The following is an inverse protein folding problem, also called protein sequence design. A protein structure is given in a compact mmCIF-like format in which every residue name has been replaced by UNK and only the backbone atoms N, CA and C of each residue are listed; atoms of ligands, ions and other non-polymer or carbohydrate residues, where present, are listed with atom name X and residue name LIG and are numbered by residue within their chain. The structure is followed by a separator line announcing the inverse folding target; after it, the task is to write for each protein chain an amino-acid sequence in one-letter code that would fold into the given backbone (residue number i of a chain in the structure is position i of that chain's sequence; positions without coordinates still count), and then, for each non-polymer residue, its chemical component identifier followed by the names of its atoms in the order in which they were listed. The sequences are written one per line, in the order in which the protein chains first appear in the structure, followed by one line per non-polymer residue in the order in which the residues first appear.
data_IF_959289978969
#
_entry.id   IF_959289978969
#
_cell.length_a   1.000
_cell.length_b   1.000
_cell.length_c   1.000
_cell.angle_alpha   90.00
_cell.angle_beta   90.00
_cell.angle_gamma   90.00
#
_symmetry.space_group_name_H-M   'P 1'
#
loop_
_entity.id
_entity.type
_entity.pdbx_description
1 polymer ?
#
# COMPACT_ATOMS: atom_id res chain seq x y z
N UNK A 1 21.59 9.38 -9.67
CA UNK A 1 21.84 9.98 -8.12
C UNK A 1 21.51 8.72 -7.52
N UNK A 2 22.59 8.28 -6.76
CA UNK A 2 22.66 7.52 -6.04
C UNK A 2 21.33 6.52 -5.66
N UNK A 3 20.71 7.28 -4.90
CA UNK A 3 19.57 6.92 -3.78
C UNK A 3 18.32 6.91 -4.99
N UNK A 4 18.32 7.02 -6.36
CA UNK A 4 17.10 7.79 -7.29
C UNK A 4 16.11 6.70 -6.80
N UNK A 5 16.53 5.11 -7.04
CA UNK A 5 15.66 3.87 -6.88
C UNK A 5 14.84 3.92 -5.78
N UNK A 6 15.16 4.29 -4.50
CA UNK A 6 14.56 4.72 -3.36
C UNK A 6 13.10 5.50 -3.76
N UNK A 7 13.73 6.70 -4.22
CA UNK A 7 12.33 7.61 -4.57
C UNK A 7 11.49 6.98 -5.33
N UNK A 8 11.96 6.65 -6.97
CA UNK A 8 11.36 5.69 -7.31
C UNK A 8 10.43 4.50 -7.11
N UNK A 9 11.06 3.64 -6.34
CA UNK A 9 10.33 2.81 -5.22
C UNK A 9 9.19 3.08 -4.03
N UNK A 10 9.13 4.31 -3.52
CA UNK A 10 8.46 4.89 -2.98
C UNK A 10 7.71 5.19 -3.91
N UNK A 11 7.81 6.25 -4.68
CA UNK A 11 6.42 6.57 -5.54
C UNK A 11 5.66 5.07 -6.11
N UNK A 12 6.29 4.07 -6.41
CA UNK A 12 5.29 3.12 -6.92
C UNK A 12 4.93 2.84 -6.28
N UNK A 13 5.30 2.46 -4.89
CA UNK A 13 4.58 1.65 -3.55
C UNK A 13 3.18 2.20 -3.12
N UNK A 14 3.50 3.87 -3.42
CA UNK A 14 2.21 4.80 -2.65
C UNK A 14 1.25 3.71 -3.47
N UNK A 15 1.17 4.40 -5.26
CA UNK A 15 -0.09 3.87 -5.79
C UNK A 15 -0.47 1.95 -5.36
N UNK A 16 0.36 1.17 -5.10
CA UNK A 16 0.04 0.01 -4.93
C UNK A 16 -0.60 -0.13 -3.62
N UNK A 17 0.17 0.83 -2.12
CA UNK A 17 -1.12 0.72 -1.41
C UNK A 17 -2.50 1.25 -1.56
N UNK A 18 -2.38 2.33 -2.54
CA UNK A 18 -3.71 3.02 -2.76
C UNK A 18 -4.63 1.58 -3.43
N UNK A 19 -4.21 1.04 -4.49
CA UNK A 19 -4.89 -0.07 -4.94
C UNK A 19 -4.93 -1.11 -4.75
N UNK A 20 -4.46 -1.56 -3.17
CA UNK A 20 -5.00 -2.08 -2.46
C UNK A 20 -6.05 -1.31 -1.82
N UNK A 21 -5.79 -0.38 -0.93
CA UNK A 21 -7.32 0.21 -0.49
C UNK A 21 -8.43 0.40 -1.07
N UNK A 22 -7.95 0.67 -2.02
CA UNK A 22 -9.30 0.48 -3.43
C UNK A 22 -9.93 -0.38 -3.52
N UNK A 23 -9.30 -2.01 -3.30
CA UNK A 23 -10.66 -3.25 -3.46
C UNK A 23 -11.31 -3.66 -2.45
N UNK A 24 -11.50 -3.12 -1.89
CA UNK A 24 -12.15 -2.84 -0.54
C UNK A 24 -13.54 -2.44 -0.44
N UNK A 25 -14.49 -2.56 0.05
CA UNK A 25 -15.79 -1.17 0.20
C UNK A 25 -15.76 -0.91 1.42
N UNK A 26 -16.62 0.24 1.22
CA UNK A 26 -17.38 0.71 2.62
C UNK A 26 -17.46 -0.33 3.79
N UNK A 27 -18.46 -0.72 3.24
CA UNK A 27 -18.94 -1.96 3.97
C UNK A 27 -17.87 -2.73 4.90
N UNK A 28 -16.64 -2.95 4.02
CA UNK A 28 -15.54 -3.93 4.73
C UNK A 28 -14.67 -2.94 6.00
N UNK A 29 -14.88 -1.88 6.05
CA UNK A 29 -13.98 -1.08 7.21
C UNK A 29 -13.79 -1.64 8.52
N UNK A 30 -14.82 -1.75 8.75
CA UNK A 30 -15.08 -2.31 10.59
C UNK A 30 -14.67 -3.69 10.01
N UNK A 31 -14.74 -4.28 9.31
CA UNK A 31 -14.17 -5.98 8.95
C UNK A 31 -12.86 -6.57 9.61
N UNK A 32 -13.10 -7.54 10.53
CA UNK A 32 -11.66 -7.98 11.41
C UNK A 32 -11.43 -9.47 10.73
N UNK A 33 -10.14 -9.72 10.35
CA UNK A 33 -9.93 -11.51 10.13
C UNK A 33 -10.46 -12.27 10.82
N UNK A 34 -10.31 -12.05 12.43
CA UNK A 34 -11.00 -12.84 12.97
C UNK A 34 -12.26 -12.21 14.09
N UNK A 35 -13.63 -12.47 13.86
CA UNK A 35 -14.51 -11.73 14.69
C UNK A 35 -13.62 -11.46 16.25
N UNK A 36 -13.99 -12.56 16.65
CA UNK A 36 -13.50 -12.38 18.52
C UNK A 36 -12.25 -12.19 18.93
N UNK A 37 -10.81 -11.99 17.72
CA UNK A 37 -9.80 -11.53 18.45
C UNK A 37 -9.77 -9.72 18.46
N UNK A 38 -10.20 -9.36 19.19
CA UNK A 38 -10.11 -7.69 19.68
C UNK A 38 -8.37 -7.13 19.40
N UNK A 39 -7.82 -7.94 19.35
CA UNK A 39 -6.02 -7.32 18.97
C UNK A 39 -6.06 -7.56 17.29
N UNK A 40 -7.00 -8.28 16.76
CA UNK A 40 -6.68 -8.39 15.36
C UNK A 40 -7.40 -6.52 14.51
N UNK A 41 -6.44 -5.65 13.75
CA UNK A 41 -7.26 -4.77 13.26
C UNK A 41 -8.03 -5.14 12.02
N UNK A 42 -9.16 -4.16 12.29
CA UNK A 42 -10.23 -3.69 10.99
C UNK A 42 -9.26 -3.19 10.08
N UNK A 43 -9.76 -3.21 8.71
CA UNK A 43 -9.65 -2.69 7.64
C UNK A 43 -9.26 -1.07 8.07
N UNK A 44 -10.44 -0.27 8.57
CA UNK A 44 -9.94 1.07 8.91
C UNK A 44 -9.07 1.49 9.74
N UNK A 45 -8.62 0.31 10.67
CA UNK A 45 -7.59 0.56 11.51
C UNK A 45 -6.03 0.38 10.98
N UNK A 46 -6.24 -0.62 9.58
CA UNK A 46 -5.11 -1.00 9.24
C UNK A 46 -4.55 0.17 8.23
N UNK A 47 -5.62 0.89 7.65
CA UNK A 47 -5.24 2.41 6.61
C UNK A 47 -4.92 3.90 8.13
N UNK A 48 -5.54 3.84 9.23
CA UNK A 48 -5.31 4.59 10.01
C UNK A 48 -3.84 3.75 10.46
N UNK A 49 -3.05 3.04 10.52
CA UNK A 49 -1.88 2.59 11.02
C UNK A 49 -1.38 3.27 10.17
N UNK A 50 -1.35 2.81 9.05
CA UNK A 50 -0.23 3.01 7.84
C UNK A 50 -0.27 4.46 7.83
N UNK A 51 -1.17 5.36 7.77
CA UNK A 51 -0.95 6.80 7.50
C UNK A 51 -0.15 7.37 8.28
N UNK A 52 -0.27 6.97 10.34
CA UNK A 52 0.10 7.29 11.33
C UNK A 52 1.50 6.82 11.38
N UNK A 53 1.87 5.51 11.00
CA UNK A 53 2.89 5.35 11.24
C UNK A 53 4.45 5.62 9.98
N UNK A 54 3.46 6.17 9.03
CA UNK A 54 3.90 6.67 7.63
C UNK A 54 4.82 8.42 8.19
N UNK A 55 3.64 8.81 8.81
CA UNK A 55 3.65 10.28 9.04
C UNK A 55 4.91 10.11 10.41
N UNK A 56 4.86 9.60 11.05
CA UNK A 56 5.50 9.02 12.55
C UNK A 56 7.18 9.25 12.16
N UNK A 57 7.41 7.89 10.79
CA UNK A 57 8.88 7.60 10.22
C UNK A 57 9.41 8.75 9.59
N UNK A 58 8.53 9.78 8.30
CA UNK A 58 8.60 10.88 7.93
C UNK A 58 9.56 11.79 8.84
N UNK A 59 8.58 12.54 9.79
CA UNK A 59 8.59 13.75 10.91
C UNK A 59 9.91 13.23 11.71
N UNK A 60 9.94 11.90 12.00
CA UNK A 60 10.84 11.76 12.95
C UNK A 60 12.19 11.15 12.62
N UNK A 61 12.24 10.40 11.83
CA UNK A 61 13.48 9.74 10.92
C UNK A 61 13.85 10.30 9.70
N UNK A 62 12.87 11.18 8.80
CA UNK A 62 13.37 11.76 7.79
C UNK A 62 13.43 13.32 7.59
N UNK A 63 12.91 14.08 9.03
CA UNK A 63 13.01 15.09 8.95
C UNK A 63 11.54 15.59 8.14
N UNK A 64 10.90 15.17 7.89
CA UNK A 64 10.09 15.46 6.80
C UNK A 64 8.46 15.79 7.33
N UNK A 65 7.83 16.63 7.67
CA UNK A 65 7.08 16.80 8.24
C UNK A 65 5.79 17.50 7.26
N UNK A 66 4.90 16.96 6.84
CA UNK A 66 3.78 17.40 6.11
C UNK A 66 1.94 17.74 6.34
N UNK A 67 2.32 18.13 8.08
CA UNK A 67 1.10 18.53 8.60
C UNK A 67 -0.18 17.63 8.46
N UNK A 68 0.14 16.32 8.56
CA UNK A 68 -0.94 15.67 8.28
C UNK A 68 -2.20 16.18 9.36
N UNK A 69 -3.66 15.91 8.94
CA UNK A 69 -4.77 16.06 9.72
C UNK A 69 -4.60 15.02 10.64
N UNK A 70 -5.45 15.22 11.77
CA UNK A 70 -5.78 13.99 12.74
C UNK A 70 -6.89 13.04 11.98
N UNK A 71 -6.83 11.96 12.38
CA UNK A 71 -8.31 10.80 11.59
C UNK A 71 -9.58 11.59 12.12
N UNK A 72 -10.59 11.65 11.62
CA UNK A 72 -12.00 11.77 12.47
C UNK A 72 -12.45 10.27 12.43
N UNK A 73 -13.24 9.95 13.35
CA UNK A 73 -14.05 9.35 13.84
C UNK A 73 -14.73 8.03 12.50
N UNK A 74 -14.99 8.74 11.70
CA UNK A 74 -16.36 8.15 10.56
C UNK A 74 -15.78 8.55 9.70
N UNK A 75 -14.38 8.59 8.87
CA UNK A 75 -13.73 8.89 8.06
C UNK A 75 -13.85 7.33 6.89
N UNK A 76 -14.90 8.04 5.38
CA UNK A 76 -14.86 7.09 4.87
C UNK A 76 -13.21 6.23 3.73
N UNK A 77 -13.50 5.07 3.43
CA UNK A 77 -12.46 4.81 2.71
C UNK A 77 -12.17 5.41 1.61
N UNK A 78 -12.72 6.43 0.67
CA UNK A 78 -12.33 7.04 -0.50
C UNK A 78 -11.71 8.63 0.42
N UNK A 79 -12.14 8.99 1.43
CA UNK A 79 -11.16 9.71 2.39
C UNK A 79 -10.38 10.13 3.04
N UNK A 80 -9.76 8.15 3.57
CA UNK A 80 -8.57 7.72 3.50
C UNK A 80 -7.67 7.57 2.24
N UNK A 81 -8.60 7.09 1.28
CA UNK A 81 -7.67 7.27 -0.13
C UNK A 81 -6.65 8.93 -0.53
N UNK A 82 -7.72 9.63 -0.31
CA UNK A 82 -7.25 10.77 -0.67
C UNK A 82 -6.55 11.20 -0.05
N UNK A 83 -6.31 11.70 1.11
CA UNK A 83 -5.32 11.66 2.39
C UNK A 83 -4.18 11.03 2.14
N UNK A 84 -3.77 9.76 1.87
CA UNK A 84 -2.97 9.00 1.83
C UNK A 84 -2.44 9.32 0.65
N UNK A 85 -3.07 9.83 -0.43
CA UNK A 85 -2.57 10.23 -1.76
C UNK A 85 -2.08 11.51 -1.78
N UNK A 86 -2.59 12.58 -0.77
CA UNK A 86 -1.77 13.73 -0.87
C UNK A 86 -0.80 14.34 -0.17
N UNK A 87 -0.89 13.64 1.10
CA UNK A 87 0.70 13.33 2.40
C UNK A 87 1.51 12.57 1.26
N UNK A 88 1.06 11.45 1.25
CA UNK A 88 2.22 10.64 0.64
C UNK A 88 2.86 11.80 -0.58
N UNK A 89 2.38 12.59 -1.40
CA UNK A 89 2.63 13.51 -2.97
C UNK A 89 3.96 14.40 -2.18
N UNK A 90 3.22 15.16 -1.29
CA UNK A 90 3.97 16.01 -0.66
C UNK A 90 5.56 15.60 0.28
N UNK A 91 5.47 14.17 0.77
CA UNK A 91 6.55 13.02 0.99
C UNK A 91 7.47 13.02 0.12
N UNK A 92 6.82 12.53 -1.46
CA UNK A 92 8.01 12.03 -2.52
C UNK A 92 8.44 13.76 -3.17
N UNK A 93 7.90 14.39 -3.16
CA UNK A 93 8.33 15.84 -3.06
C UNK A 93 9.66 16.24 -2.38
N UNK A 94 9.62 15.89 -1.70
CA UNK A 94 10.75 16.43 -0.37
C UNK A 94 11.52 15.32 -0.51
N UNK A 95 11.20 14.12 -0.69
CA UNK A 95 12.34 13.71 -0.79
C UNK A 95 13.25 13.84 -2.34
N UNK A 96 12.52 13.99 -3.14
CA UNK A 96 13.45 14.44 -4.65
C UNK A 96 14.35 15.07 -4.74
N UNK A 97 14.46 16.26 -3.47
CA UNK A 97 15.30 17.07 -3.09
C UNK A 97 16.65 16.78 -2.81
N UNK A 98 16.26 15.55 -2.43
CA UNK A 98 17.69 14.80 -1.51
C UNK A 98 18.70 14.51 -1.90
N UNK A 99 20.01 15.20 -1.29
CA UNK A 99 21.21 14.66 -2.06
C UNK A 99 21.40 13.34 -1.13
N UNK A 100 22.86 12.71 -1.69
CA UNK A 100 23.19 11.50 -1.52
C UNK A 100 23.78 11.45 0.08
N UNK A 101 24.39 12.71 0.20
CA UNK A 101 24.97 12.96 1.60
C UNK A 101 24.30 12.99 2.40
N UNK A 102 22.23 13.36 2.10
CA UNK A 102 21.24 13.17 3.16
C UNK A 102 20.92 11.67 2.95
N UNK A 103 20.79 11.14 2.31
CA UNK A 103 20.92 9.61 2.30
C UNK A 103 21.72 8.46 3.39
N UNK A 104 22.71 9.18 3.30
CA UNK A 104 23.94 8.50 3.90
C UNK A 104 24.07 9.11 5.56
N UNK A 105 23.08 10.22 6.03
CA UNK A 105 23.56 10.68 7.19
C UNK A 105 22.49 9.68 7.86
N UNK A 106 23.22 8.95 8.91
CA UNK A 106 22.83 8.39 10.28
C UNK A 106 21.57 9.02 11.21
N UNK A 107 20.87 8.77 11.55
CA UNK A 107 19.78 8.58 12.64
C UNK A 107 19.29 8.29 13.55
N UNK A 108 18.39 8.43 14.63
CA UNK A 108 17.78 7.25 14.98
C UNK A 108 16.75 6.60 14.65
N UNK A 109 16.70 5.39 15.00
CA UNK A 109 15.60 4.10 14.66
C UNK A 109 15.45 3.11 15.61
N UNK A 110 14.37 4.07 16.53
CA UNK A 110 13.86 3.40 17.53
C UNK A 110 15.24 3.24 19.03
N UNK A 111 15.48 2.16 19.23
CA UNK A 111 16.72 1.83 19.95
C UNK A 111 18.32 1.88 19.48
N UNK A 112 17.96 1.99 17.91
CA UNK A 112 19.59 1.68 17.18
C UNK A 112 19.40 3.34 16.51
N UNK A 113 20.74 3.37 15.37
CA UNK A 113 21.02 4.20 14.73
C UNK A 113 21.25 3.74 12.87
N UNK A 114 20.78 3.91 12.09
CA UNK A 114 21.01 3.66 10.69
C UNK A 114 20.90 4.96 9.66
N UNK A 115 21.57 4.59 8.39
CA UNK A 115 21.50 5.74 7.54
C UNK A 115 19.92 5.91 6.95
N UNK A 116 19.77 6.97 6.46
CA UNK A 116 18.03 7.23 6.02
C UNK A 116 17.59 6.04 4.83
N UNK A 117 19.04 5.82 3.62
CA UNK A 117 18.67 5.27 3.02
C UNK A 117 18.38 3.48 3.11
N UNK A 118 19.00 2.88 4.48
CA UNK A 118 18.54 1.69 5.22
C UNK A 118 16.78 2.13 5.38
N UNK A 119 16.77 3.37 6.34
CA UNK A 119 15.44 3.38 7.20
C UNK A 119 14.35 3.00 6.19
N UNK A 120 14.71 3.56 4.90
CA UNK A 120 13.69 3.86 3.62
C UNK A 120 13.75 2.32 3.52
N UNK A 121 14.58 1.76 2.86
CA UNK A 121 14.47 0.15 2.30
C UNK A 121 13.26 -0.07 4.04
N UNK A 122 13.45 -0.28 4.74
CA UNK A 122 12.53 -0.65 6.06
C UNK A 122 10.74 -0.12 6.07
N UNK A 123 11.02 1.06 5.40
CA UNK A 123 9.67 1.73 5.50
C UNK A 123 8.80 1.40 4.17
N UNK A 124 9.42 1.29 3.29
CA UNK A 124 9.00 0.27 2.21
C UNK A 124 8.48 -1.12 2.77
N UNK A 125 9.36 -1.79 3.04
CA UNK A 125 9.05 -3.30 3.69
C UNK A 125 7.89 -3.54 4.73
N UNK A 126 7.57 -2.20 5.74
CA UNK A 126 7.16 -2.35 6.50
C UNK A 126 5.39 -1.89 5.88
N UNK A 127 5.60 -1.34 4.66
CA UNK A 127 4.14 -0.50 4.10
C UNK A 127 3.52 -2.04 2.88
N UNK A 128 4.54 -2.57 2.55
CA UNK A 128 4.50 -3.97 1.82
C UNK A 128 3.89 -5.13 3.02
N UNK A 129 3.99 -4.85 4.57
CA UNK A 129 3.82 -6.14 5.04
C UNK A 129 2.39 -5.97 5.37
N UNK A 130 2.08 -4.93 5.68
CA UNK A 130 0.75 -4.59 5.83
C UNK A 130 -0.73 -4.60 4.62
N UNK A 131 0.06 -4.34 3.61
CA UNK A 131 -0.57 -4.55 1.99
C UNK A 131 -0.87 -5.87 1.82
N UNK A 132 0.23 -6.92 2.65
CA UNK A 132 -0.06 -8.08 2.49
C UNK A 132 -0.71 -9.22 3.51
N UNK A 133 -0.64 -8.45 4.68
CA UNK A 133 -1.91 -8.69 5.98
C UNK A 133 -3.71 -8.02 4.85
N UNK A 134 -3.58 -6.73 4.50
CA UNK A 134 -4.82 -6.56 3.90
C UNK A 134 -5.37 -7.06 2.67
N UNK A 135 -4.18 -7.83 1.89
CA UNK A 135 -4.62 -8.81 0.63
C UNK A 135 -5.04 -10.24 0.86
N UNK A 136 -4.81 -10.82 2.24
CA UNK A 136 -4.97 -11.53 2.79
C UNK A 136 -6.93 -11.68 3.33
N UNK A 137 -7.08 -10.20 3.97
CA UNK A 137 -8.05 -9.96 4.60
C UNK A 137 -9.31 -9.48 3.06
N UNK A 138 -8.81 -9.60 1.87
CA UNK A 138 -9.84 -9.39 0.79
C UNK A 138 -9.99 -10.72 0.52
N UNK A 139 -8.98 -11.79 0.11
CA UNK A 139 -9.27 -13.34 0.37
C UNK A 139 -10.32 -13.88 1.44
N UNK A 140 -10.53 -13.45 2.15
CA UNK A 140 -11.30 -13.88 3.53
C UNK A 140 -12.95 -13.44 3.35
N UNK A 141 -13.03 -12.19 2.33
CA UNK A 141 -13.99 -11.34 2.18
C UNK A 141 -14.50 -11.91 0.76
N UNK A 142 -13.90 -12.87 0.15
CA UNK A 142 -14.06 -13.27 -0.93
C UNK A 142 -13.98 -12.11 -2.01
N UNK A 143 -13.23 -11.53 -2.36
CA UNK A 143 -13.12 -10.08 -2.64
C UNK A 143 -11.86 -10.23 -4.02
N UNK A 144 -12.09 -9.94 -5.20
CA UNK A 144 -10.93 -9.78 -6.18
C UNK A 144 -9.98 -9.02 -5.92
N UNK A 145 -8.92 -9.72 -6.19
CA UNK A 145 -7.64 -9.03 -6.02
C UNK A 145 -6.83 -8.61 -7.42
N UNK A 146 -6.59 -7.57 -7.61
CA UNK A 146 -5.84 -6.86 -9.14
C UNK A 146 -4.63 -7.10 -8.79
N UNK A 147 -3.55 -7.29 -9.46
CA UNK A 147 -2.07 -7.03 -9.29
C UNK A 147 -1.62 -6.18 -8.49
N UNK A 148 -0.99 -6.32 -7.72
CA UNK A 148 0.03 -5.80 -6.72
C UNK A 148 1.61 -5.53 -7.29
N UNK A 149 2.34 -6.94 -7.05
CA UNK A 149 3.62 -7.26 -7.47
C UNK A 149 4.58 -7.99 -8.83
N UNK A 150 2.56 -8.64 -9.36
CA UNK A 150 2.82 -9.03 -10.58
C UNK A 150 1.29 -10.18 -10.40
N UNK A 151 0.90 -10.99 -11.44
CA UNK A 151 -0.48 -11.64 -11.38
C UNK A 151 -0.66 -12.37 -9.93
N UNK A 152 -2.10 -12.04 -9.90
CA UNK A 152 -2.80 -12.82 -8.98
C UNK A 152 -3.87 -13.95 -9.17
N UNK A 153 -4.37 -14.79 -8.57
CA UNK A 153 -5.29 -15.49 -8.75
C UNK A 153 -6.61 -15.05 -9.90
N UNK A 154 -7.25 -13.73 -9.44
CA UNK A 154 -8.25 -13.00 -10.21
C UNK A 154 -7.36 -12.71 -11.53
N UNK A 155 -6.11 -12.27 -11.97
CA UNK A 155 -5.77 -12.25 -13.31
C UNK A 155 -5.16 -13.11 -13.99
N UNK A 156 -5.87 -14.88 -13.91
CA UNK A 156 -5.61 -15.73 -14.36
C UNK A 156 -4.49 -16.75 -13.95
N UNK A 157 -3.94 -16.46 -12.45
CA UNK A 157 -2.79 -17.36 -12.16
C UNK A 157 -1.69 -16.93 -12.06
N UNK A 158 -0.59 -17.51 -12.22
CA UNK A 158 0.75 -17.53 -12.24
C UNK A 158 1.46 -17.24 -13.65
N UNK A 159 2.54 -16.35 -13.85
CA UNK A 159 2.68 -16.33 -15.03
C UNK A 159 3.16 -17.31 -16.13
N UNK A 160 4.13 -18.24 -15.14
CA UNK A 160 4.31 -19.73 -16.19
C UNK A 160 2.77 -20.13 -16.93
N UNK A 161 1.61 -19.94 -16.46
CA UNK A 161 0.47 -20.43 -16.98
C UNK A 161 0.37 -19.25 -18.06
N UNK A 162 0.40 -18.11 -18.47
CA UNK A 162 0.17 -16.98 -19.18
C UNK A 162 -0.65 -16.01 -18.42
N UNK A 163 -0.47 -15.98 -16.88
CA UNK A 163 -1.44 -14.73 -16.48
C UNK A 163 -0.61 -13.26 -16.56
N UNK A 164 -1.70 -12.60 -16.65
CA UNK A 164 -1.25 -10.97 -17.10
C UNK A 164 -1.12 -10.48 -15.90
N UNK A 165 -0.48 -9.17 -15.68
CA UNK A 165 -0.14 -8.45 -14.87
C UNK A 165 -1.27 -7.47 -15.38
N UNK A 166 -2.58 -7.22 -14.46
CA UNK A 166 -3.78 -6.08 -14.33
C UNK A 166 -3.69 -5.37 -13.26
N UNK A 167 -3.48 -4.46 -13.60
CA UNK A 167 -3.61 -3.05 -11.95
C UNK A 167 -5.19 -3.02 -12.40
N UNK A 168 -5.52 -2.60 -11.43
CA UNK A 168 -7.09 -2.07 -11.29
C UNK A 168 -6.93 -0.42 -11.33
N UNK A 169 -5.95 0.29 -11.21
CA UNK A 169 -5.59 1.66 -11.97
C UNK A 169 -4.50 1.99 -12.79
N UNK A 170 -4.17 2.56 -13.29
CA UNK A 170 -2.71 2.89 -13.84
C UNK A 170 -1.78 3.82 -13.15
N UNK A 171 -2.57 5.19 -12.58
CA UNK A 171 -1.97 6.21 -12.03
C UNK A 171 -2.90 6.22 -10.40
N UNK A 172 -2.15 6.88 -9.80
CA UNK A 172 -3.34 7.89 -8.98
C UNK A 172 -4.25 8.38 -8.83
N UNK A 173 -3.97 9.08 -10.20
CA UNK A 173 -5.13 10.44 -10.64
C UNK A 173 -6.63 9.56 -10.94
N UNK A 174 -6.11 8.51 -11.56
CA UNK A 174 -7.34 7.49 -12.53
C UNK A 174 -7.74 6.79 -11.21
N UNK A 175 -6.95 6.29 -9.74
CA UNK A 175 -7.81 5.64 -8.81
C UNK A 175 -8.71 6.59 -8.29
N UNK A 176 -8.47 7.75 -8.12
CA UNK A 176 -9.35 8.82 -7.09
C UNK A 176 -10.30 9.07 -8.29
N UNK A 177 -10.66 9.18 -9.17
CA UNK A 177 -11.40 9.51 -10.32
C UNK A 177 -12.27 8.10 -10.27
N UNK A 178 -11.87 7.42 -10.20
CA UNK A 178 -12.50 5.99 -10.56
C UNK A 178 -12.96 5.80 -8.99
N UNK A 179 -13.02 5.90 -8.35
CA UNK A 179 -13.35 5.33 -6.71
C UNK A 179 -13.87 6.85 -6.47
N UNK A 180 -13.82 7.89 -6.87
CA UNK A 180 -15.25 9.02 -7.02
C UNK A 180 -16.28 8.40 -7.62
N UNK A 181 -16.12 7.98 -8.31
CA UNK A 181 -17.35 7.28 -9.50
C UNK A 181 -17.91 6.19 -9.26
N UNK A 182 -17.31 5.55 -8.03
CA UNK A 182 -18.17 4.14 -7.21
C UNK A 182 -17.12 2.60 -7.95
N UNK A 183 -16.17 2.83 -7.96
CA UNK A 183 -14.80 2.35 -8.54
C UNK A 183 -15.11 1.29 -9.52
N UNK A 184 -14.43 2.43 -10.74
CA UNK A 184 -14.44 2.07 -12.13
C UNK A 184 -13.07 1.65 -12.21
N UNK A 185 -12.84 0.45 -11.99
CA UNK A 185 -11.81 -0.67 -12.59
C UNK A 185 -11.48 -1.70 -13.04
N UNK A 186 -10.48 -1.86 -13.96
CA UNK A 186 -10.08 -2.68 -15.20
C UNK A 186 -10.62 -3.96 -15.07
N UNK A 187 -11.28 -4.52 -15.64
CA UNK A 187 -12.05 -5.75 -15.52
C UNK A 187 -11.16 -6.84 -15.38
N UNK A 188 -11.15 -7.94 -14.63
CA UNK A 188 -10.17 -8.95 -14.53
C UNK A 188 -11.29 -10.31 -15.56
N UNK A 189 -10.55 -10.93 -15.89
CA UNK A 189 -10.76 -12.48 -16.56
C UNK A 189 -11.24 -13.02 -15.55
N UNK A 190 -10.77 -13.28 -14.06
CA UNK A 190 -11.12 -14.04 -13.15
C UNK A 190 -10.06 -15.49 -12.95
N UNK A 191 -10.52 -16.02 -12.26
CA UNK A 191 -9.33 -17.22 -11.50
C UNK A 191 -9.30 -17.82 -13.05
N UNK A 192 -7.82 -18.47 -13.94
CA UNK A 192 -7.20 -19.33 -14.56
C UNK A 192 -7.85 -20.96 -14.54
N UNK A 193 -8.04 -21.81 -15.00
CA UNK A 193 -8.08 -22.89 -15.30
C UNK A 193 -7.05 -23.54 -14.40
N UNK A 194 -5.57 -23.12 -14.55
CA UNK A 194 -4.50 -23.74 -13.85
C UNK A 194 -4.21 -23.15 -12.10
N UNK A 195 -3.86 -24.19 -11.27
CA UNK A 195 -3.76 -24.07 -10.01
C UNK A 195 -2.57 -22.66 -9.66
N UNK A 196 -2.92 -22.26 -9.06
CA UNK A 196 -1.79 -20.60 -8.03
C UNK A 196 -1.11 -21.36 -7.57
N UNK A 197 -0.09 -22.54 -8.06
CA UNK A 197 0.98 -22.79 -6.85
C UNK A 197 1.45 -23.43 -7.69
N UNK A 198 2.74 -23.14 -7.96
CA UNK A 198 4.04 -24.54 -8.28
C UNK A 198 3.89 -25.85 -8.23
N UNK A 199 3.07 -26.31 -7.01
CA UNK A 199 2.79 -27.58 -6.57
C UNK A 199 1.64 -28.08 -7.27
N UNK A 200 2.04 -29.50 -8.05
CA UNK A 200 0.65 -30.16 -8.58
C UNK A 200 0.15 -30.39 -7.49
N UNK A 201 -1.35 -30.42 -7.93
CA UNK A 201 -2.33 -31.06 -6.65
C UNK A 201 -2.14 -32.82 -6.91
N UNK A 202 -2.52 -33.15 -5.82
CA UNK A 202 -2.37 -34.74 -5.97
C UNK A 202 -3.84 -34.83 -6.56
#
# INVERSE_FOLDING_TARGET
MEHAFLVETYASERLKTLSVWAMFDDADLDVRPHPNLARDRTFREHMVHQCFSEDKWFTGMFGIDVSAPPFPAEETRLAFIRRYAEDSAKRLAQLEKKDAAWWQQEVAFFDTRHIRAWIMVRRIAHTAHHRAEQTTLLRLLGRQVWSVYGPSVDTGGLPANGARTIYAYRDIEALIAGESRGGDKTALPGPGAHPSTERARP
#
